data_IF_258969778857
#
_entry.id   IF_258969778857
#
_cell.length_a   1.000
_cell.length_b   1.000
_cell.length_c   1.000
_cell.angle_alpha   90.00
_cell.angle_beta   90.00
_cell.angle_gamma   90.00
#
_symmetry.space_group_name_H-M   'P 1'
#
loop_
_entity.id
_entity.type
_entity.pdbx_description
1 polymer ?
#
# COMPACT_ATOMS: atom_id res chain seq x y z
N UNK A 1 -15.48 -2.71 31.60
CA UNK A 1 -15.68 -4.31 31.43
C UNK A 1 -14.95 -5.27 31.04
N UNK A 2 -13.87 -4.85 30.32
CA UNK A 2 -12.93 -5.68 29.87
C UNK A 2 -11.56 -6.07 30.32
N UNK A 3 -11.41 -5.34 31.30
CA UNK A 3 -10.29 -5.22 32.46
C UNK A 3 -10.63 -6.22 33.45
N UNK A 4 -11.68 -6.89 34.02
CA UNK A 4 -12.79 -7.53 34.83
C UNK A 4 -12.50 -8.60 34.14
N UNK A 5 -13.29 -8.88 32.56
CA UNK A 5 -13.02 -10.09 32.27
C UNK A 5 -11.90 -10.42 31.67
N UNK A 6 -10.37 -9.82 31.04
CA UNK A 6 -9.19 -10.28 30.87
C UNK A 6 -8.53 -10.60 32.25
N UNK A 7 -8.94 -9.92 33.38
CA UNK A 7 -8.22 -10.61 35.33
C UNK A 7 -8.90 -12.23 34.82
N UNK A 8 -10.06 -12.28 34.57
CA UNK A 8 -10.77 -13.46 35.08
C UNK A 8 -10.48 -14.75 34.23
N UNK A 9 -10.23 -14.34 32.95
CA UNK A 9 -9.41 -15.50 31.80
C UNK A 9 -8.47 -15.76 32.27
N UNK A 10 -7.36 -14.43 32.90
CA UNK A 10 -6.47 -15.16 32.97
C UNK A 10 -5.85 -15.94 34.35
N UNK A 11 -6.72 -15.72 35.14
CA UNK A 11 -7.03 -17.09 36.32
C UNK A 11 -7.05 -18.20 35.81
N UNK A 12 -8.63 -18.29 35.18
CA UNK A 12 -8.58 -19.69 34.64
C UNK A 12 -8.28 -20.18 33.84
N UNK A 13 -7.28 -19.25 33.05
CA UNK A 13 -6.26 -20.05 31.97
C UNK A 13 -4.83 -20.51 32.56
N UNK A 14 -4.72 -19.86 33.92
CA UNK A 14 -3.48 -20.10 34.60
C UNK A 14 -3.56 -21.18 35.33
N UNK A 15 -4.51 -21.11 35.87
CA UNK A 15 -5.22 -22.43 36.61
C UNK A 15 -4.87 -23.91 35.53
N UNK A 16 -5.92 -23.89 34.78
CA UNK A 16 -5.87 -24.93 33.69
C UNK A 16 -4.28 -25.41 33.31
N UNK A 17 -3.18 -24.27 32.71
CA UNK A 17 -1.55 -24.59 32.65
C UNK A 17 -1.46 -25.15 33.58
N UNK A 18 -1.44 -24.42 35.02
CA UNK A 18 -0.96 -25.31 36.34
C UNK A 18 -0.95 -26.90 36.42
N UNK A 19 -2.37 -27.30 35.96
CA UNK A 19 -3.07 -28.65 36.19
C UNK A 19 -2.45 -29.22 34.74
N UNK A 20 -1.84 -28.66 34.08
CA UNK A 20 -1.61 -29.49 32.82
C UNK A 20 -0.09 -30.29 33.24
N UNK A 21 0.10 -31.65 32.95
CA UNK A 21 1.32 -32.76 32.88
C UNK A 21 2.73 -31.75 32.32
N UNK A 22 3.31 -32.06 33.18
CA UNK A 22 4.81 -31.19 32.39
C UNK A 22 5.38 -32.21 31.04
N UNK A 23 5.16 -33.29 30.98
CA UNK A 23 5.28 -34.14 29.66
C UNK A 23 4.34 -34.09 29.15
N UNK A 24 2.70 -33.61 28.50
CA UNK A 24 2.23 -33.02 28.21
C UNK A 24 2.64 -31.95 27.37
N UNK A 25 2.76 -31.02 28.21
CA UNK A 25 3.26 -29.86 27.78
C UNK A 25 4.76 -29.65 26.65
N UNK A 26 5.85 -30.96 27.29
CA UNK A 26 6.74 -30.79 26.48
C UNK A 26 6.31 -31.37 25.03
N UNK A 27 5.14 -32.42 24.71
CA UNK A 27 5.09 -33.21 24.00
C UNK A 27 4.21 -32.17 22.79
N UNK A 28 3.37 -31.44 23.09
CA UNK A 28 2.97 -30.21 22.73
C UNK A 28 3.27 -29.18 22.14
N UNK A 29 4.56 -28.66 23.09
CA UNK A 29 6.14 -27.54 22.48
C UNK A 29 6.79 -28.28 21.37
N UNK A 30 7.03 -30.02 20.98
CA UNK A 30 7.81 -30.76 20.37
C UNK A 30 7.14 -30.24 18.77
N UNK A 31 5.32 -30.66 18.98
CA UNK A 31 5.22 -30.80 17.62
C UNK A 31 4.84 -29.25 17.27
N UNK A 32 4.56 -28.22 18.18
CA UNK A 32 4.47 -26.98 17.76
C UNK A 32 6.05 -26.44 17.03
N UNK A 33 7.01 -26.86 17.77
CA UNK A 33 8.22 -26.16 17.05
C UNK A 33 8.09 -27.32 15.56
N UNK A 34 7.90 -28.60 15.20
CA UNK A 34 7.63 -28.88 14.02
C UNK A 34 7.16 -28.36 12.98
N UNK A 35 5.79 -27.84 13.92
CA UNK A 35 5.15 -27.11 12.66
C UNK A 35 5.26 -25.37 12.30
N UNK A 36 5.89 -25.04 13.27
CA UNK A 36 6.46 -23.55 13.28
C UNK A 36 7.62 -23.87 12.19
N UNK A 37 8.34 -24.62 12.56
CA UNK A 37 10.04 -24.70 11.40
C UNK A 37 9.85 -24.98 10.29
N UNK A 38 8.45 -25.57 10.12
CA UNK A 38 8.14 -25.95 8.29
C UNK A 38 7.22 -25.23 7.93
N UNK A 39 7.14 -24.30 8.80
CA UNK A 39 6.54 -22.60 7.99
C UNK A 39 7.55 -21.84 6.59
N UNK A 40 7.06 -21.23 5.46
CA UNK A 40 7.81 -20.65 4.77
C UNK A 40 8.26 -19.38 5.56
N UNK A 41 7.07 -18.40 6.81
CA UNK A 41 7.55 -17.50 7.30
C UNK A 41 8.79 -17.67 8.47
N UNK A 42 9.31 -19.04 8.80
CA UNK A 42 10.18 -19.10 9.70
C UNK A 42 11.41 -19.95 8.75
N UNK A 43 11.61 -20.22 7.59
CA UNK A 43 12.24 -20.62 6.53
C UNK A 43 12.86 -19.95 6.07
N UNK A 44 12.19 -19.19 5.56
CA UNK A 44 12.53 -17.40 4.59
C UNK A 44 13.24 -16.45 5.90
N UNK A 45 12.99 -16.12 7.12
CA UNK A 45 13.19 -15.78 7.67
C UNK A 45 14.92 -14.92 8.26
N UNK A 46 15.67 -14.37 8.36
CA UNK A 46 17.05 -14.49 8.25
C UNK A 46 17.51 -14.39 9.94
N UNK A 47 16.47 -12.87 10.39
CA UNK A 47 16.08 -12.82 11.52
C UNK A 47 15.11 -13.40 12.44
N UNK A 48 15.21 -14.01 13.70
CA UNK A 48 14.02 -14.07 14.50
C UNK A 48 14.35 -13.59 16.06
N UNK A 49 12.75 -13.22 16.23
CA UNK A 49 12.71 -12.98 17.74
C UNK A 49 12.00 -14.36 18.66
N UNK A 50 12.63 -14.67 19.55
CA UNK A 50 12.42 -16.04 19.89
C UNK A 50 12.37 -16.10 21.37
N UNK A 51 11.21 -15.77 22.64
CA UNK A 51 11.27 -15.67 23.83
C UNK A 51 11.47 -16.90 25.03
N UNK A 52 11.85 -16.62 25.87
CA UNK A 52 12.91 -18.00 26.54
C UNK A 52 11.63 -17.79 27.78
N UNK A 53 11.18 -19.68 27.71
CA UNK A 53 10.20 -20.03 28.46
C UNK A 53 10.36 -19.66 29.76
N UNK A 54 8.94 -19.50 30.26
CA UNK A 54 7.94 -19.38 31.84
C UNK A 54 7.87 -20.68 31.89
N UNK A 55 7.30 -20.86 32.86
CA UNK A 55 6.88 -22.30 33.36
C UNK A 55 5.54 -22.79 33.09
N UNK A 56 5.46 -24.04 32.43
CA UNK A 56 3.45 -23.72 31.88
C UNK A 56 3.95 -23.24 30.09
N UNK A 57 5.02 -22.43 29.92
CA UNK A 57 4.71 -21.88 28.57
C UNK A 57 5.19 -22.68 27.73
N UNK A 58 4.68 -22.69 26.67
CA UNK A 58 5.53 -23.45 25.01
C UNK A 58 7.15 -23.27 24.98
N UNK A 59 7.79 -24.31 25.42
CA UNK A 59 9.00 -24.45 25.37
C UNK A 59 9.97 -24.56 23.86
N UNK A 60 10.20 -23.68 24.14
CA UNK A 60 11.21 -22.71 22.50
C UNK A 60 12.95 -22.90 22.61
N UNK A 61 13.00 -24.12 23.29
CA UNK A 61 14.31 -24.19 22.91
C UNK A 61 14.66 -24.72 21.49
N UNK A 62 13.93 -25.78 21.31
CA UNK A 62 13.68 -26.37 19.95
C UNK A 62 14.27 -25.38 18.62
N UNK A 63 13.23 -24.29 18.73
CA UNK A 63 13.19 -23.62 17.89
C UNK A 63 14.25 -22.68 18.02
N UNK A 64 15.01 -22.25 18.93
CA UNK A 64 16.18 -21.71 19.05
C UNK A 64 16.88 -22.30 18.56
N UNK A 65 17.42 -23.86 18.89
CA UNK A 65 18.60 -24.57 18.16
C UNK A 65 17.83 -24.52 16.59
N UNK A 66 16.95 -24.81 16.13
CA UNK A 66 16.76 -25.08 14.80
C UNK A 66 17.23 -23.32 14.18
N UNK A 67 16.88 -22.09 14.63
CA UNK A 67 17.24 -21.14 14.12
C UNK A 67 18.29 -20.77 13.93
N UNK A 68 19.68 -21.48 14.98
CA UNK A 68 20.92 -20.92 14.96
C UNK A 68 21.55 -22.09 13.86
N UNK A 69 20.96 -22.92 13.84
CA UNK A 69 21.16 -24.73 12.61
C UNK A 69 21.26 -23.84 11.53
N UNK A 70 19.89 -23.14 11.06
CA UNK A 70 19.64 -22.36 9.68
C UNK A 70 19.98 -21.00 10.01
N UNK A 71 21.82 -20.84 10.62
CA UNK A 71 22.44 -19.74 10.70
C UNK A 71 21.66 -17.86 10.47
N UNK A 72 20.50 -18.08 11.18
CA UNK A 72 19.76 -16.43 11.63
C UNK A 72 20.11 -16.17 12.48
N UNK A 73 19.82 -14.97 12.60
CA UNK A 73 20.04 -13.85 13.37
C UNK A 73 19.03 -14.08 14.74
N UNK A 74 19.23 -14.41 16.05
CA UNK A 74 18.25 -14.99 16.77
C UNK A 74 18.29 -13.77 18.02
N UNK A 75 17.19 -13.46 18.27
CA UNK A 75 17.01 -12.15 19.21
C UNK A 75 16.08 -12.74 20.54
N UNK A 76 16.13 -12.22 21.77
CA UNK A 76 15.47 -12.65 22.85
C UNK A 76 15.48 -11.73 23.91
N UNK A 77 14.30 -11.46 24.55
CA UNK A 77 13.41 -10.51 25.13
C UNK A 77 14.73 -10.02 26.33
N UNK A 78 14.76 -8.82 26.75
CA UNK A 78 15.33 -7.86 27.86
C UNK A 78 14.34 -7.08 28.43
N UNK A 79 14.06 -7.20 29.57
CA UNK A 79 13.55 -6.23 30.26
C UNK A 79 14.78 -5.21 30.94
N UNK A 80 14.78 -3.97 30.61
CA UNK A 80 15.60 -3.38 31.30
C UNK A 80 15.04 -2.25 32.59
N UNK A 81 13.80 -2.40 32.84
CA UNK A 81 13.15 -1.59 33.68
C UNK A 81 11.90 -2.06 34.25
N UNK A 82 10.71 -1.05 34.47
CA UNK A 82 9.83 -1.52 35.39
C UNK A 82 7.86 -0.98 33.98
N UNK A 83 9.08 -0.10 33.53
CA UNK A 83 7.38 0.41 31.99
C UNK A 83 7.51 -0.83 30.95
N UNK A 84 6.70 -1.14 30.23
CA UNK A 84 5.93 -1.61 29.23
C UNK A 84 7.07 -1.64 28.13
N UNK A 85 7.75 0.21 27.99
CA UNK A 85 8.73 0.30 27.14
C UNK A 85 10.13 0.03 27.48
N UNK A 86 10.37 -0.93 28.58
CA UNK A 86 11.75 -1.51 29.08
C UNK A 86 12.07 -2.96 28.28
N UNK A 87 11.24 -3.27 27.46
CA UNK A 87 11.51 -4.84 26.75
C UNK A 87 12.38 -3.97 25.41
N UNK A 88 13.23 -4.83 25.46
CA UNK A 88 14.22 -4.77 24.50
C UNK A 88 14.48 -6.07 23.91
N UNK A 89 14.72 -5.89 22.54
CA UNK A 89 15.50 -7.59 22.16
C UNK A 89 16.67 -7.67 21.62
N UNK A 90 17.44 -8.57 22.59
CA UNK A 90 18.82 -8.44 22.43
C UNK A 90 19.43 -9.59 21.67
N UNK A 91 20.22 -9.57 21.00
CA UNK A 91 20.39 -10.38 19.99
C UNK A 91 21.73 -11.43 20.76
N UNK A 92 21.25 -12.83 20.60
CA UNK A 92 22.06 -14.01 21.12
C UNK A 92 22.91 -14.41 19.99
N UNK A 93 23.91 -14.47 20.43
CA UNK A 93 25.29 -15.39 19.80
C UNK A 93 24.93 -16.82 19.10
N UNK A 94 24.82 -17.64 20.15
CA UNK A 94 24.58 -18.67 19.60
C UNK A 94 23.78 -19.55 21.31
N UNK A 95 23.64 -20.90 21.02
CA UNK A 95 22.65 -21.70 21.89
C UNK A 95 23.85 -21.16 23.48
N UNK A 96 25.09 -21.23 23.35
CA UNK A 96 26.05 -21.59 24.60
C UNK A 96 25.89 -20.12 25.02
N UNK A 97 25.59 -19.31 24.29
CA UNK A 97 25.49 -17.65 24.81
C UNK A 97 24.66 -17.54 25.75
N UNK A 98 23.20 -18.05 24.99
CA UNK A 98 21.95 -18.38 25.80
C UNK A 98 22.11 -19.00 27.31
N UNK A 99 22.68 -20.21 26.75
CA UNK A 99 23.01 -21.42 28.21
C UNK A 99 24.24 -21.01 29.08
N UNK A 100 24.82 -19.21 28.86
CA UNK A 100 25.76 -18.74 29.83
C UNK A 100 24.62 -17.97 30.62
N UNK A 101 23.70 -17.58 30.20
CA UNK A 101 22.79 -15.97 30.46
C UNK A 101 22.88 -16.65 32.70
N UNK A 102 22.72 -15.06 33.19
CA UNK A 102 22.24 -15.13 34.30
C UNK A 102 20.92 -15.35 34.19
N UNK A 103 20.59 -16.71 35.47
CA UNK A 103 19.32 -16.92 35.50
C UNK A 103 18.00 -15.23 36.41
N UNK A 104 17.52 -15.26 36.11
CA UNK A 104 16.38 -14.25 36.79
C UNK A 104 15.79 -14.94 38.27
N UNK A 105 15.23 -14.01 38.73
CA UNK A 105 14.68 -14.71 40.16
C UNK A 105 13.18 -15.68 39.96
N UNK A 106 13.09 -16.22 38.54
CA UNK A 106 11.64 -17.24 37.92
C UNK A 106 12.98 -18.16 37.30
N UNK A 107 14.25 -18.62 37.14
CA UNK A 107 15.41 -19.27 36.62
C UNK A 107 15.24 -19.05 35.41
N UNK A 108 14.82 -17.75 34.80
CA UNK A 108 14.72 -17.82 33.37
C UNK A 108 16.37 -17.10 32.63
N UNK A 109 16.76 -17.68 31.61
CA UNK A 109 18.13 -16.84 31.19
C UNK A 109 17.66 -15.56 30.66
N UNK A 110 18.65 -14.49 32.02
CA UNK A 110 18.39 -12.92 31.16
C UNK A 110 19.49 -12.59 30.67
N UNK A 111 19.15 -12.47 29.35
CA UNK A 111 20.27 -11.76 28.55
C UNK A 111 20.85 -10.85 28.70
N UNK A 112 22.46 -10.70 29.37
CA UNK A 112 23.18 -9.59 29.98
C UNK A 112 22.91 -8.31 28.41
N UNK A 113 22.80 -7.05 28.91
CA UNK A 113 23.14 -5.89 28.21
C UNK A 113 24.93 -5.91 26.92
N UNK A 114 25.42 -6.26 27.61
CA UNK A 114 26.82 -6.50 26.77
C UNK A 114 26.85 -7.89 26.48
N UNK A 115 27.49 -8.20 25.20
CA UNK A 115 28.45 -9.28 25.28
C UNK A 115 29.70 -9.68 25.95
N UNK A 116 29.97 -10.63 25.69
CA UNK A 116 31.34 -11.57 26.01
C UNK A 116 32.87 -10.70 25.78
N UNK A 117 32.53 -9.66 24.96
CA UNK A 117 33.68 -8.70 24.69
C UNK A 117 33.49 -7.93 25.01
N UNK A 118 32.55 -7.25 25.65
CA UNK A 118 31.86 -5.82 26.37
C UNK A 118 31.09 -4.94 25.50
N UNK A 119 31.28 -5.48 24.27
CA UNK A 119 30.09 -5.14 23.35
C UNK A 119 29.18 -4.52 23.42
N UNK A 120 28.03 -3.40 23.66
CA UNK A 120 26.63 -3.45 23.54
C UNK A 120 26.16 -4.79 22.57
N UNK A 121 24.89 -5.49 23.26
CA UNK A 121 24.33 -6.22 22.19
C UNK A 121 22.78 -5.46 21.33
N UNK A 122 23.38 -6.03 19.88
CA UNK A 122 22.39 -5.33 18.85
C UNK A 122 20.96 -5.24 19.36
N UNK A 123 20.07 -4.62 19.64
CA UNK A 123 18.40 -4.06 19.84
C UNK A 123 18.01 -4.27 18.57
N UNK A 124 16.54 -5.15 18.45
CA UNK A 124 16.27 -5.74 17.06
C UNK A 124 15.09 -4.73 16.50
N UNK A 125 14.86 -3.39 17.69
CA UNK A 125 14.15 -2.16 17.24
C UNK A 125 14.81 -1.53 16.63
N UNK A 126 16.07 -1.52 16.71
CA UNK A 126 17.19 -0.28 16.02
C UNK A 126 17.49 -0.74 14.86
N UNK A 127 17.67 -2.34 14.76
CA UNK A 127 18.10 -2.66 13.47
C UNK A 127 17.02 -3.00 12.49
N UNK A 128 17.13 -3.36 11.10
CA UNK A 128 16.08 -3.25 10.59
C UNK A 128 15.84 -4.72 9.55
N UNK A 129 16.52 -5.46 10.68
CA UNK A 129 16.32 -7.02 10.01
C UNK A 129 15.67 -8.25 10.56
N UNK A 130 14.84 -7.31 11.99
CA UNK A 130 13.98 -8.63 12.16
C UNK A 130 12.53 -8.70 11.16
N UNK A 131 12.29 -10.16 10.96
CA UNK A 131 11.58 -10.82 10.12
C UNK A 131 10.49 -11.40 10.42
N UNK A 132 10.99 -12.29 11.63
CA UNK A 132 9.69 -12.81 12.21
C UNK A 132 9.70 -13.00 14.32
N UNK A 133 8.97 -12.77 14.46
CA UNK A 133 8.47 -12.38 15.78
C UNK A 133 7.38 -13.85 16.25
N UNK A 134 7.88 -14.63 17.80
CA UNK A 134 7.45 -15.90 18.05
C UNK A 134 6.87 -15.09 19.55
N UNK A 135 5.53 -15.29 19.76
CA UNK A 135 5.20 -14.47 20.66
C UNK A 135 4.69 -15.39 21.91
N UNK A 136 4.84 -15.38 23.75
CA UNK A 136 4.25 -15.85 24.37
C UNK A 136 3.15 -15.12 24.36
N UNK A 137 1.90 -15.70 25.34
CA UNK A 137 0.85 -15.42 25.71
C UNK A 137 0.35 -16.36 26.74
N UNK A 138 -0.97 -15.95 27.33
CA UNK A 138 -1.52 -16.87 28.56
C UNK A 138 -2.90 -17.11 27.45
N UNK A 139 -3.57 -16.82 26.61
CA UNK A 139 -4.63 -16.84 25.97
C UNK A 139 -4.56 -16.09 24.50
N UNK A 140 -4.94 -17.40 23.63
CA UNK A 140 -4.81 -16.79 21.79
C UNK A 140 -6.62 -17.14 21.48
N UNK A 141 -6.91 -16.33 20.03
CA UNK A 141 -8.14 -17.22 19.65
C UNK A 141 -7.93 -17.01 18.27
N UNK A 142 -8.69 -17.66 17.14
CA UNK A 142 -8.80 -17.56 15.83
C UNK A 142 -8.46 -16.84 15.37
N UNK A 143 -8.54 -15.45 15.61
CA UNK A 143 -8.49 -13.94 14.55
C UNK A 143 -7.38 -13.42 15.17
N UNK A 144 -6.38 -14.17 15.82
CA UNK A 144 -5.39 -13.80 16.49
C UNK A 144 -5.37 -12.47 17.30
N UNK A 145 -6.31 -12.52 18.66
CA UNK A 145 -6.51 -11.89 19.54
C UNK A 145 -5.34 -13.06 20.40
N UNK A 146 -4.76 -11.71 21.22
CA UNK A 146 -3.77 -12.45 22.32
C UNK A 146 -4.05 -11.78 23.55
N UNK A 147 -4.14 -12.56 24.97
CA UNK A 147 -4.06 -12.29 25.93
C UNK A 147 -2.36 -12.78 26.59
N UNK A 148 -1.84 -11.01 26.89
CA UNK A 148 -0.70 -11.18 28.06
C UNK A 148 -0.91 -11.35 29.19
N UNK A 149 0.26 -11.26 30.30
CA UNK A 149 0.16 -10.97 31.64
C UNK A 149 -0.23 -9.99 32.09
N UNK A 150 -0.31 -9.21 31.28
CA UNK A 150 -1.30 -7.60 31.88
C UNK A 150 -0.48 -6.55 32.22
N UNK A 151 0.95 -6.77 31.93
CA UNK A 151 2.35 -5.53 31.91
C UNK A 151 2.20 -4.84 30.39
N UNK A 152 1.57 -5.51 29.46
CA UNK A 152 1.52 -4.69 27.94
C UNK A 152 2.99 -4.84 27.18
N UNK A 153 4.05 -5.32 27.95
CA UNK A 153 5.50 -5.27 27.42
C UNK A 153 5.51 -5.65 25.97
N UNK A 154 4.99 -6.71 25.92
CA UNK A 154 5.08 -7.09 23.77
C UNK A 154 3.87 -5.87 23.07
N UNK A 155 2.78 -5.69 23.73
CA UNK A 155 1.64 -4.89 22.97
C UNK A 155 2.93 -3.73 22.33
N UNK A 156 3.59 -3.02 23.60
CA UNK A 156 4.46 -1.65 23.83
C UNK A 156 5.34 -2.17 22.58
N UNK A 157 6.01 -3.41 22.37
CA UNK A 157 6.97 -3.62 21.53
C UNK A 157 6.21 -3.79 20.22
N UNK A 158 5.38 -4.64 19.66
CA UNK A 158 5.12 -4.79 18.74
C UNK A 158 4.37 -3.33 18.22
N UNK A 159 4.34 -2.17 19.02
CA UNK A 159 3.33 -1.29 18.32
C UNK A 159 4.99 -0.17 17.99
N UNK A 160 5.79 -0.34 18.78
CA UNK A 160 7.31 0.66 18.32
C UNK A 160 7.65 -0.02 17.43
N UNK A 161 7.76 -1.14 16.69
CA UNK A 161 8.39 -1.96 15.69
C UNK A 161 7.66 -1.53 14.68
N UNK A 162 6.45 -1.80 14.68
CA UNK A 162 5.48 -1.41 13.60
C UNK A 162 5.75 0.52 13.30
N UNK A 163 5.81 0.95 14.17
CA UNK A 163 6.01 2.65 13.77
C UNK A 163 7.45 2.94 13.24
N UNK A 164 8.63 1.96 13.86
CA UNK A 164 9.78 2.08 13.46
C UNK A 164 9.85 1.44 11.46
N UNK A 165 9.50 0.04 11.63
CA UNK A 165 8.84 -0.35 10.16
C UNK A 165 8.65 0.61 9.14
N UNK A 166 7.10 1.29 9.71
CA UNK A 166 6.32 2.14 8.45
C UNK A 166 7.44 3.81 8.37
N UNK A 167 8.23 4.30 9.62
CA UNK A 167 9.34 5.10 8.96
C UNK A 167 10.09 4.77 8.16
N UNK A 168 10.78 3.94 8.36
CA UNK A 168 11.94 3.18 7.05
C UNK A 168 10.94 2.54 6.29
N UNK A 169 9.90 2.53 5.54
CA UNK A 169 9.04 2.28 4.27
C UNK A 169 8.76 0.66 4.55
N UNK A 170 9.47 -0.23 5.45
CA UNK A 170 9.92 -1.53 5.14
C UNK A 170 8.15 -1.90 5.76
N UNK A 171 8.00 -3.06 5.55
CA UNK A 171 6.76 -4.12 6.12
C UNK A 171 7.23 -4.53 7.41
N UNK A 172 6.07 -4.59 8.56
CA UNK A 172 6.43 -5.00 9.52
C UNK A 172 7.12 -6.53 10.10
N UNK A 173 7.62 -7.32 10.87
CA UNK A 173 8.02 -8.21 10.59
C UNK A 173 6.61 -9.20 11.37
N UNK A 174 6.78 -10.77 10.66
CA UNK A 174 5.43 -11.45 10.83
C UNK A 174 5.03 -11.86 12.39
N UNK A 175 4.36 -11.77 12.82
CA UNK A 175 3.58 -12.65 14.05
C UNK A 175 3.65 -13.42 14.43
N UNK A 176 3.79 -14.49 15.03
CA UNK A 176 3.37 -16.06 15.38
C UNK A 176 3.33 -15.96 17.10
N UNK A 177 2.13 -16.29 17.69
CA UNK A 177 1.65 -16.33 19.02
C UNK A 177 1.81 -18.15 19.06
N UNK A 178 2.71 -18.41 20.10
CA UNK A 178 2.71 -20.32 20.11
C UNK A 178 1.53 -20.57 21.55
N UNK A 179 0.88 -21.13 20.84
CA UNK A 179 -0.51 -21.16 21.79
C UNK A 179 -0.82 -22.83 22.27
N UNK A 180 -0.46 -23.23 23.15
CA UNK A 180 -0.58 -24.51 23.86
C UNK A 180 -2.32 -25.07 23.88
N UNK A 181 -2.86 -26.31 23.70
CA UNK A 181 -4.12 -26.54 23.33
C UNK A 181 -5.17 -25.48 24.10
N UNK A 182 -4.72 -26.14 25.83
CA UNK A 182 -5.52 -25.36 26.67
C UNK A 182 -5.63 -23.67 26.35
N UNK A 183 -4.72 -23.48 25.57
CA UNK A 183 -4.80 -21.67 26.07
C UNK A 183 -5.88 -21.17 24.37
N UNK A 184 -5.86 -21.84 23.66
CA UNK A 184 -7.04 -22.18 22.08
C UNK A 184 -8.52 -21.22 22.45
N UNK A 185 -8.91 -20.07 22.97
CA UNK A 185 -10.10 -19.55 23.05
C UNK A 185 -10.46 -18.99 22.08
N UNK A 186 -12.48 -19.42 21.95
CA UNK A 186 -13.41 -18.70 20.79
C UNK A 186 -12.98 -17.56 20.58
N UNK A 187 -12.86 -16.31 21.53
CA UNK A 187 -12.50 -15.56 21.54
C UNK A 187 -11.64 -14.68 22.47
N UNK A 188 -10.67 -13.67 22.47
CA UNK A 188 -10.01 -12.95 23.78
C UNK A 188 -10.82 -11.63 23.55
N UNK A 189 -11.03 -10.74 24.31
CA UNK A 189 -11.59 -9.77 24.87
C UNK A 189 -9.80 -8.83 24.60
N UNK A 190 -10.29 -8.25 23.43
CA UNK A 190 -9.42 -7.26 23.37
C UNK A 190 -9.51 -5.51 23.73
N UNK A 191 -8.54 -4.56 23.86
CA UNK A 191 -8.75 -3.50 24.45
C UNK A 191 -8.58 -2.46 22.75
N UNK A 192 -8.08 -1.25 22.59
CA UNK A 192 -8.12 -0.38 21.72
C UNK A 192 -6.26 -0.84 21.68
N UNK A 193 -5.62 -1.10 22.58
CA UNK A 193 -3.99 -1.10 22.08
C UNK A 193 -3.68 -2.03 22.15
N UNK A 194 -4.46 -3.40 22.58
CA UNK A 194 -4.23 -4.95 21.64
C UNK A 194 -3.32 -5.02 20.69
N UNK A 195 -2.38 -5.28 20.29
CA UNK A 195 -2.19 -6.17 18.75
C UNK A 195 -2.59 -7.17 18.53
N UNK A 196 -3.63 -7.46 17.43
CA UNK A 196 -3.47 -8.39 16.79
C UNK A 196 -2.34 -9.23 16.60
N UNK A 197 -2.23 -10.55 16.29
CA UNK A 197 -1.55 -11.23 15.61
C UNK A 197 -2.13 -11.66 14.03
N UNK A 198 -0.36 -12.10 13.17
CA UNK A 198 -0.71 -12.10 11.75
C UNK A 198 -1.10 -14.17 11.97
N UNK A 199 -0.44 -14.97 12.76
CA UNK A 199 -0.63 -15.94 12.59
C UNK A 199 -0.86 -16.40 14.48
N UNK A 200 -1.38 -17.64 15.02
CA UNK A 200 -1.42 -18.56 16.06
C UNK A 200 -0.72 -20.66 15.84
N UNK A 201 0.35 -20.68 16.15
CA UNK A 201 0.61 -21.60 16.11
C UNK A 201 0.22 -22.91 17.11
N UNK A 202 -0.69 -23.46 16.56
CA UNK A 202 -0.84 -24.67 18.17
C UNK A 202 -0.39 -26.16 17.76
N UNK A 203 -0.31 -27.20 18.73
CA UNK A 203 0.09 -28.70 18.57
C UNK A 203 -0.27 -29.18 17.30
N UNK A 204 -1.91 -29.19 16.74
CA UNK A 204 -2.57 -29.80 15.65
C UNK A 204 -2.48 -28.49 14.42
N UNK A 205 -2.64 -27.42 14.34
CA UNK A 205 -2.79 -26.57 13.08
C UNK A 205 -2.04 -25.46 13.45
N UNK A 206 -2.02 -24.44 12.13
CA UNK A 206 -1.49 -23.04 12.14
C UNK A 206 -2.24 -22.19 11.68
N UNK A 207 -2.75 -21.41 12.38
CA UNK A 207 -4.17 -20.31 11.79
C UNK A 207 -3.71 -19.21 11.62
N UNK A 208 -3.60 -19.10 10.57
CA UNK A 208 -3.42 -17.57 9.60
C UNK A 208 -4.88 -16.47 9.89
N UNK A 209 -3.82 -15.75 11.06
CA UNK A 209 -5.37 -14.74 11.62
C UNK A 209 -5.76 -13.57 10.40
N UNK A 210 -4.86 -12.67 10.00
CA UNK A 210 -4.78 -11.95 9.37
C UNK A 210 -3.82 -12.99 7.73
N UNK A 211 -4.67 -11.97 6.57
CA UNK A 211 -4.24 -12.00 5.45
C UNK A 211 -2.88 -11.40 5.46
N UNK A 212 -1.75 -12.54 5.65
CA UNK A 212 -0.18 -11.77 5.50
C UNK A 212 -0.17 -11.14 4.26
N UNK A 213 0.34 -9.93 4.04
CA UNK A 213 0.55 -9.54 2.56
C UNK A 213 2.21 -10.55 2.52
N UNK A 214 1.80 -11.76 1.71
CA UNK A 214 2.53 -12.52 1.18
C UNK A 214 3.62 -11.64 -0.01
N UNK A 215 5.08 -11.22 0.90
CA UNK A 215 5.81 -10.26 0.18
C UNK A 215 6.06 -11.29 -1.48
N UNK A 216 5.11 -11.46 -2.08
CA UNK A 216 5.69 -11.95 -3.72
C UNK A 216 5.58 -10.43 -3.62
N UNK A 217 6.95 -10.58 -4.57
CA UNK A 217 7.38 -9.55 -5.70
C UNK A 217 6.81 -8.88 -6.77
N UNK A 218 5.32 -8.79 -6.00
CA UNK A 218 3.95 -7.80 -6.87
C UNK A 218 4.08 -6.72 -6.42
N UNK A 219 5.20 -5.75 -5.50
CA UNK A 219 5.16 -4.37 -5.25
C UNK A 219 6.34 -3.25 -6.48
N UNK A 220 7.11 -4.44 -6.96
CA UNK A 220 8.12 -3.85 -7.50
C UNK A 220 7.21 -3.92 -8.89
N UNK A 221 6.73 -4.53 -9.46
CA UNK A 221 5.56 -5.24 -10.78
C UNK A 221 4.32 -4.25 -10.95
N UNK A 222 3.56 -4.08 -9.86
CA UNK A 222 2.31 -3.05 -9.49
C UNK A 222 3.06 -1.38 -9.54
N UNK A 223 4.18 -1.10 -9.33
CA UNK A 223 4.50 0.43 -9.08
C UNK A 223 5.09 0.52 -11.04
N UNK A 224 6.07 -0.25 -11.57
CA UNK A 224 6.14 -0.37 -12.55
C UNK A 224 5.34 -0.39 -13.15
N UNK A 225 4.46 -0.81 -13.45
CA UNK A 225 2.97 -1.33 -14.22
C UNK A 225 2.14 0.16 -13.79
N UNK A 226 2.41 0.56 -12.27
CA UNK A 226 1.53 1.93 -12.21
C UNK A 226 2.42 3.02 -12.78
N UNK A 227 3.18 3.03 -12.91
CA UNK A 227 4.51 4.06 -13.46
C UNK A 227 4.33 3.98 -14.94
N UNK A 228 4.43 2.75 -15.67
CA UNK A 228 4.20 2.56 -17.28
C UNK A 228 2.85 2.94 -17.39
N UNK A 229 1.75 2.47 -17.27
CA UNK A 229 0.16 2.88 -17.55
C UNK A 229 0.48 4.45 -16.91
N UNK A 230 0.85 5.27 -16.15
CA UNK A 230 0.88 6.52 -15.86
C UNK A 230 1.61 7.53 -17.13
N UNK A 231 2.84 6.48 -17.54
CA UNK A 231 3.75 7.30 -18.78
C UNK A 231 2.98 6.87 -20.22
N UNK A 232 1.87 5.18 -19.93
CA UNK A 232 1.58 5.03 -21.22
C UNK A 232 0.20 6.37 -21.57
N UNK A 233 -0.26 6.55 -20.10
CA UNK A 233 -1.19 7.81 -20.18
C UNK A 233 -0.75 9.61 -20.70
N UNK A 234 0.14 9.33 -19.71
CA UNK A 234 0.69 10.52 -20.49
C UNK A 234 1.25 10.58 -21.94
N UNK A 235 1.89 9.69 -22.40
CA UNK A 235 2.36 9.17 -23.68
C UNK A 235 1.22 9.72 -24.90
N UNK A 236 -0.17 8.88 -24.24
CA UNK A 236 -1.42 8.81 -25.22
C UNK A 236 -2.15 10.39 -25.23
N UNK A 237 -1.19 11.57 -24.29
CA UNK A 237 -1.88 12.41 -23.87
C UNK A 237 -1.12 13.62 -25.07
N UNK A 238 -1.13 13.28 -26.44
CA UNK A 238 -0.38 14.15 -27.48
C UNK A 238 -1.41 14.40 -28.43
N UNK A 239 -2.46 13.84 -28.44
CA UNK A 239 -3.93 14.58 -29.90
C UNK A 239 -5.11 14.81 -28.90
N UNK A 240 -4.89 16.41 -29.00
CA UNK A 240 -5.71 17.14 -29.03
C UNK A 240 -5.51 18.24 -29.30
N UNK A 241 -6.63 18.61 -30.46
CA UNK A 241 -6.41 19.97 -31.44
C UNK A 241 -7.22 21.28 -30.20
N UNK A 242 -7.34 22.02 -30.55
CA UNK A 242 -7.91 23.26 -29.49
C UNK A 242 -8.92 23.78 -30.72
N UNK A 243 -10.18 23.88 -29.99
CA UNK A 243 -10.99 24.15 -30.37
C UNK A 243 -10.95 25.38 -31.01
N UNK A 244 -10.28 26.50 -30.48
CA UNK A 244 -10.43 27.83 -30.75
C UNK A 244 -9.27 27.95 -31.99
N UNK A 245 -8.06 27.22 -32.34
CA UNK A 245 -7.43 26.94 -32.90
C UNK A 245 -7.96 26.29 -34.43
N UNK A 246 -9.23 25.11 -34.43
CA UNK A 246 -9.78 25.10 -35.03
C UNK A 246 -10.54 25.47 -36.06
N UNK A 247 -11.28 26.61 -35.48
CA UNK A 247 -12.02 27.60 -35.75
C UNK A 247 -11.45 28.82 -36.54
N UNK A 248 -10.14 29.03 -35.70
CA UNK A 248 -9.08 30.05 -36.63
C UNK A 248 -9.94 31.41 -35.62
N UNK A 249 -10.15 30.98 -34.44
CA UNK A 249 -10.46 32.04 -33.21
C UNK A 249 -9.49 32.49 -31.60
N UNK A 250 -9.36 33.57 -31.59
CA UNK A 250 -9.05 33.61 -30.31
C UNK A 250 -9.48 33.25 -29.02
N UNK A 251 -8.99 32.60 -28.33
CA UNK A 251 -9.86 32.46 -26.85
C UNK A 251 -10.87 33.22 -26.25
N UNK A 252 -10.51 34.32 -26.78
CA UNK A 252 -11.61 36.29 -26.12
C UNK A 252 -12.42 36.48 -27.10
N UNK A 253 -12.57 35.24 -28.18
CA UNK A 253 -13.46 36.05 -29.17
C UNK A 253 -15.15 35.83 -28.68
N UNK A 254 -15.53 36.87 -29.33
CA UNK A 254 -16.96 37.20 -28.66
C UNK A 254 -17.89 35.84 -29.90
N UNK A 255 -19.41 35.33 -29.75
CA UNK A 255 -20.35 34.72 -30.49
C UNK A 255 -20.53 34.85 -31.11
N UNK A 256 -20.50 36.57 -31.82
CA UNK A 256 -20.50 36.80 -33.05
C UNK A 256 -19.32 36.44 -34.16
N UNK A 257 -18.14 36.66 -33.57
CA UNK A 257 -16.37 36.03 -34.16
C UNK A 257 -16.64 34.41 -34.23
N UNK A 258 -17.43 33.92 -33.28
CA UNK A 258 -16.97 32.62 -33.46
C UNK A 258 -18.21 32.14 -34.44
N UNK A 259 -19.33 32.69 -34.67
CA UNK A 259 -20.46 32.00 -35.90
C UNK A 259 -19.94 32.58 -37.27
N UNK A 260 -19.54 34.06 -36.89
CA UNK A 260 -18.86 34.26 -38.12
C UNK A 260 -17.66 33.24 -38.92
N UNK A 261 -16.30 32.87 -37.59
CA UNK A 261 -15.45 31.67 -38.22
C UNK A 261 -15.96 30.22 -38.33
N UNK A 262 -17.48 29.89 -37.38
CA UNK A 262 -17.93 28.97 -38.05
C UNK A 262 -19.15 28.29 -39.71
N UNK A 263 -18.58 29.93 -39.95
CA UNK A 263 -19.55 30.08 -41.25
C UNK A 263 -18.96 30.03 -42.65
N UNK A 264 -17.72 30.63 -41.99
CA UNK A 264 -16.37 30.65 -42.87
C UNK A 264 -15.94 28.99 -43.39
N UNK A 265 -15.47 28.57 -42.25
CA UNK A 265 -15.25 27.27 -42.06
C UNK A 265 -16.21 26.13 -42.82
N UNK A 266 -17.04 26.27 -42.29
CA UNK A 266 -18.15 25.13 -42.79
C UNK A 266 -18.55 25.31 -44.46
N UNK A 267 -18.69 26.91 -45.12
CA UNK A 267 -18.47 26.91 -46.69
C UNK A 267 -17.51 26.51 -46.83
N UNK A 268 -16.06 26.38 -46.36
CA UNK A 268 -14.93 25.57 -47.08
C UNK A 268 -14.81 24.07 -46.93
N UNK A 269 -15.46 23.39 -45.71
CA UNK A 269 -15.25 22.07 -45.45
C UNK A 269 -16.97 21.49 -46.12
N UNK A 270 -17.58 21.71 -46.84
CA UNK A 270 -18.64 21.54 -46.98
C UNK A 270 -18.34 19.84 -48.19
N UNK A 271 -19.45 18.99 -47.44
CA UNK A 271 -19.18 17.44 -48.48
C UNK A 271 -19.13 17.84 -50.09
N UNK A 272 -20.48 19.02 -50.69
CA UNK A 272 -21.14 18.67 -51.52
C UNK A 272 -20.02 19.55 -52.66
N UNK A 273 -19.34 20.54 -51.94
CA UNK A 273 -18.07 20.96 -52.95
C UNK A 273 -16.72 20.82 -53.26
N UNK A 274 -16.67 19.20 -53.09
CA UNK A 274 -15.39 18.37 -53.02
C UNK A 274 -14.95 17.26 -54.27
N UNK A 275 -14.28 17.18 -54.00
CA UNK A 275 -14.05 16.21 -55.37
C UNK A 275 -13.91 14.51 -54.59
N UNK A 276 -14.39 13.70 -55.44
CA UNK A 276 -14.63 12.38 -54.57
C UNK A 276 -13.58 12.19 -53.54
N UNK A 277 -11.87 12.13 -54.32
CA UNK A 277 -10.66 11.64 -52.81
C UNK A 277 -11.00 12.54 -52.02
N UNK A 278 -10.99 13.88 -52.13
CA UNK A 278 -10.61 14.79 -50.73
C UNK A 278 -12.54 14.65 -49.97
N UNK A 279 -13.65 13.99 -50.07
CA UNK A 279 -14.44 14.05 -49.91
C UNK A 279 -14.44 13.57 -47.75
N UNK A 280 -14.02 12.22 -48.18
CA UNK A 280 -13.86 11.57 -46.30
C UNK A 280 -13.22 13.06 -45.72
N UNK A 281 -11.94 12.86 -46.21
CA UNK A 281 -11.00 14.11 -44.92
C UNK A 281 -11.81 15.30 -44.83
N UNK A 282 -12.69 15.97 -45.50
CA UNK A 282 -13.19 17.48 -45.65
C UNK A 282 -14.71 16.98 -44.69
N UNK A 283 -15.55 15.73 -44.57
CA UNK A 283 -16.93 15.30 -43.73
C UNK A 283 -16.05 14.97 -42.28
N UNK A 284 -14.95 14.70 -42.33
CA UNK A 284 -14.12 14.60 -40.79
C UNK A 284 -14.09 15.75 -40.62
N UNK A 285 -13.18 16.55 -40.91
CA UNK A 285 -12.46 18.09 -40.79
C UNK A 285 -14.29 18.62 -40.25
N UNK A 286 -14.98 19.00 -41.26
CA UNK A 286 -16.50 19.44 -40.67
C UNK A 286 -17.41 19.08 -39.83
N UNK A 287 -17.09 17.73 -39.44
CA UNK A 287 -17.66 17.18 -38.14
C UNK A 287 -16.94 18.01 -36.80
N UNK A 288 -15.75 17.98 -37.42
CA UNK A 288 -15.19 18.97 -35.90
C UNK A 288 -14.99 20.17 -35.78
N UNK A 289 -15.22 20.66 -37.07
CA UNK A 289 -15.54 22.43 -36.86
C UNK A 289 -16.70 22.31 -36.18
N UNK A 290 -17.85 21.53 -36.87
CA UNK A 290 -19.52 21.68 -35.73
C UNK A 290 -19.08 21.19 -34.44
N UNK A 291 -18.55 20.28 -34.08
CA UNK A 291 -18.09 20.26 -32.63
C UNK A 291 -17.79 21.41 -32.03
N UNK A 292 -16.72 21.72 -32.49
CA UNK A 292 -15.78 22.82 -31.64
C UNK A 292 -16.53 24.35 -32.26
N UNK A 293 -17.50 24.60 -32.78
CA UNK A 293 -18.58 25.52 -32.69
C UNK A 293 -20.03 25.04 -31.56
N UNK A 294 -20.20 23.89 -31.74
CA UNK A 294 -21.46 23.63 -30.59
C UNK A 294 -20.69 23.91 -29.05
N UNK A 295 -19.20 23.55 -28.85
CA UNK A 295 -19.30 23.58 -27.79
C UNK A 295 -18.62 25.18 -27.38
N UNK A 296 -18.20 25.92 -28.37
CA UNK A 296 -17.34 26.91 -28.03
C UNK A 296 -18.73 28.33 -27.90
N UNK A 297 -20.02 27.98 -28.35
CA UNK A 297 -21.01 28.99 -28.81
C UNK A 297 -21.80 28.98 -27.88
N UNK A 298 -22.45 27.75 -26.61
CA UNK A 298 -23.06 27.43 -26.02
C UNK A 298 -21.48 28.23 -24.16
N UNK A 299 -22.52 29.29 -23.56
CA UNK A 299 -21.77 30.13 -22.79
C UNK A 299 -21.36 28.85 -21.32
N UNK A 300 -22.26 28.06 -20.92
CA UNK A 300 -21.85 26.70 -19.83
C UNK A 300 -20.43 25.86 -20.39
N UNK A 301 -20.72 25.41 -21.74
CA UNK A 301 -20.04 24.18 -22.30
C UNK A 301 -18.66 24.95 -22.59
N UNK A 302 -18.47 26.34 -22.97
CA UNK A 302 -17.42 27.20 -23.22
C UNK A 302 -16.96 27.10 -21.85
N UNK A 303 -17.44 27.38 -20.40
CA UNK A 303 -16.36 27.37 -20.16
C UNK A 303 -16.08 26.23 -19.40
N UNK A 304 -17.05 25.33 -19.12
CA UNK A 304 -16.44 23.44 -18.90
C UNK A 304 -15.27 23.28 -19.72
N UNK A 305 -15.26 23.80 -21.18
CA UNK A 305 -14.21 23.56 -21.88
C UNK A 305 -12.68 24.16 -21.77
N UNK A 306 -13.08 25.70 -21.22
CA UNK A 306 -12.06 26.77 -20.65
C UNK A 306 -11.60 26.48 -19.48
N UNK A 307 -12.36 25.52 -18.40
CA UNK A 307 -11.61 24.80 -17.23
C UNK A 307 -11.23 23.62 -17.73
N UNK A 308 -11.95 22.58 -17.78
CA UNK A 308 -11.68 20.88 -17.70
C UNK A 308 -11.17 20.61 -19.15
N UNK A 309 -11.26 21.01 -20.23
CA UNK A 309 -10.74 20.67 -21.67
C UNK A 309 -12.04 19.66 -22.13
N UNK A 310 -13.09 19.54 -21.71
CA UNK A 310 -14.14 18.79 -21.92
C UNK A 310 -14.71 18.73 -23.24
N UNK A 311 -14.45 18.37 -25.16
CA UNK A 311 -14.85 18.91 -26.04
C UNK A 311 -16.47 17.91 -26.63
N UNK A 312 -16.70 16.59 -25.67
CA UNK A 312 -17.77 16.26 -26.56
C UNK A 312 -18.71 15.60 -25.19
N UNK A 313 -19.88 15.08 -25.85
CA UNK A 313 -20.77 14.69 -24.66
C UNK A 313 -20.58 13.57 -24.20
N UNK A 314 -19.79 12.56 -24.79
CA UNK A 314 -19.45 11.62 -23.87
C UNK A 314 -17.84 12.06 -22.57
N UNK A 315 -17.36 12.69 -22.87
CA UNK A 315 -16.95 13.46 -22.01
C UNK A 315 -17.17 14.40 -20.74
N UNK A 316 -18.26 15.10 -21.58
CA UNK A 316 -19.58 15.65 -19.89
C UNK A 316 -20.38 14.47 -19.54
N UNK A 317 -20.64 13.66 -19.73
CA UNK A 317 -21.17 12.60 -19.00
C UNK A 317 -20.03 11.84 -17.86
N UNK A 318 -19.32 11.58 -18.52
CA UNK A 318 -17.99 11.02 -17.95
C UNK A 318 -17.20 12.08 -16.66
N UNK A 319 -17.47 13.19 -16.97
CA UNK A 319 -17.02 14.08 -16.17
C UNK A 319 -18.13 13.93 -14.74
N UNK A 320 -19.42 14.25 -14.84
CA UNK A 320 -20.47 14.57 -14.58
C UNK A 320 -21.06 13.42 -13.84
N UNK A 321 -20.94 11.91 -14.05
CA UNK A 321 -20.31 11.02 -13.23
C UNK A 321 -19.09 10.73 -12.40
N UNK A 322 -18.29 11.20 -13.10
CA UNK A 322 -16.98 11.33 -11.90
C UNK A 322 -17.37 12.29 -10.74
N UNK A 323 -17.56 13.49 -11.03
CA UNK A 323 -18.17 14.34 -9.94
C UNK A 323 -19.17 13.75 -9.11
N UNK A 324 -19.96 13.30 -9.53
CA UNK A 324 -20.95 12.48 -8.25
C UNK A 324 -20.42 11.47 -6.87
N UNK A 325 -19.39 10.47 -7.96
CA UNK A 325 -18.61 9.34 -7.31
C UNK A 325 -17.98 10.03 -6.23
N UNK A 326 -17.04 11.46 -6.77
CA UNK A 326 -16.81 12.02 -5.46
C UNK A 326 -17.36 12.72 -4.50
N UNK A 327 -18.75 12.84 -4.88
CA UNK A 327 -19.55 13.43 -3.58
C UNK A 327 -19.78 12.63 -2.40
N UNK A 328 -20.51 11.49 -3.04
CA UNK A 328 -20.58 10.29 -2.39
C UNK A 328 -19.55 9.68 -1.51
N UNK A 329 -19.58 10.25 -0.33
CA UNK A 329 -18.50 10.11 0.79
C UNK A 329 -17.92 8.34 0.80
N UNK A 330 -16.73 7.53 0.24
CA UNK A 330 -16.69 6.54 0.51
C UNK A 330 -15.25 6.25 1.46
N UNK A 331 -15.41 5.01 1.68
CA UNK A 331 -15.17 4.22 2.87
C UNK A 331 -13.69 3.44 2.54
N UNK A 332 -12.73 3.01 3.25
CA UNK A 332 -11.12 2.28 2.54
C UNK A 332 -11.60 1.25 1.63
N UNK A 333 -11.94 1.21 0.38
CA UNK A 333 -11.91 0.39 -0.42
C UNK A 333 -11.52 0.34 -1.87
N UNK A 334 -10.82 -0.52 -2.53
CA UNK A 334 -10.16 -0.89 -3.58
C UNK A 334 -11.47 0.23 -4.35
N UNK A 335 -12.13 0.54 -4.50
CA UNK A 335 -12.98 1.53 -5.63
C UNK A 335 -12.55 3.20 -4.96
N UNK A 336 -12.02 3.08 -4.30
CA UNK A 336 -11.44 4.55 -4.17
C UNK A 336 -10.16 5.27 -4.81
N UNK A 337 -9.49 4.16 -5.31
CA UNK A 337 -8.35 4.20 -6.04
C UNK A 337 -8.79 4.12 -7.39
N UNK A 338 -9.94 3.69 -8.06
CA UNK A 338 -10.32 3.77 -9.38
C UNK A 338 -11.27 4.62 -9.52
N UNK A 339 -11.53 5.38 -8.49
CA UNK A 339 -11.97 7.13 -9.07
C UNK A 339 -11.46 8.02 -8.74
N UNK A 340 -10.32 7.86 -7.89
CA UNK A 340 -8.99 8.67 -7.92
C UNK A 340 -8.17 9.14 -9.42
N UNK A 341 -8.10 7.59 -10.39
CA UNK A 341 -7.24 7.64 -11.03
C UNK A 341 -8.47 8.33 -12.23
N UNK A 342 -9.90 8.14 -12.67
CA UNK A 342 -10.71 8.65 -13.51
C UNK A 342 -10.92 9.89 -13.04
N UNK A 343 -11.04 10.48 -11.78
CA UNK A 343 -10.86 12.22 -11.43
C UNK A 343 -9.50 12.97 -11.95
N UNK A 344 -8.24 11.93 -12.23
CA UNK A 344 -7.05 12.65 -12.57
C UNK A 344 -7.11 12.49 -14.23
N UNK A 345 -7.53 11.10 -14.87
CA UNK A 345 -7.89 11.69 -16.22
C UNK A 345 -8.54 12.29 -17.12
N UNK A 346 -9.89 12.55 -16.08
CA UNK A 346 -10.47 12.71 -17.04
C UNK A 346 -10.42 14.86 -16.15
N UNK A 347 -10.25 15.17 -15.04
CA UNK A 347 -10.34 15.87 -14.70
C UNK A 347 -8.52 16.59 -14.43
N UNK A 348 -7.86 16.08 -13.79
CA UNK A 348 -6.70 16.71 -13.62
C UNK A 348 -5.78 17.30 -14.53
N UNK A 349 -5.83 15.83 -15.55
CA UNK A 349 -4.87 15.72 -16.90
C UNK A 349 -4.65 16.47 -17.84
N UNK A 350 -6.24 16.85 -18.27
CA UNK A 350 -6.97 18.02 -19.16
C UNK A 350 -6.49 19.32 -18.81
N UNK A 351 -6.78 19.25 -17.89
CA UNK A 351 -6.34 20.78 -17.41
C UNK A 351 -5.22 21.39 -17.70
N UNK A 352 -4.52 20.57 -17.29
CA UNK A 352 -2.46 20.33 -17.29
C UNK A 352 -2.09 20.75 -18.46
N UNK A 353 -2.72 19.60 -19.55
CA UNK A 353 -2.67 19.87 -20.67
C UNK A 353 -3.10 21.14 -21.40
N UNK A 354 -3.85 21.77 -21.29
CA UNK A 354 -4.49 22.56 -21.89
C UNK A 354 -3.80 24.27 -21.43
N UNK A 355 -3.38 24.23 -20.31
CA UNK A 355 -2.61 25.21 -19.69
C UNK A 355 -1.56 25.48 -20.69
N UNK A 356 -0.76 24.10 -20.91
CA UNK A 356 0.60 24.12 -21.42
C UNK A 356 0.60 24.53 -22.81
N UNK A 357 -0.79 24.46 -23.98
CA UNK A 357 -1.27 24.69 -24.84
C UNK A 357 -1.29 26.45 -25.25
N UNK A 358 -2.14 26.55 -24.38
CA UNK A 358 -2.24 28.29 -24.08
C UNK A 358 -1.04 29.29 -23.94
N UNK A 359 -0.32 28.32 -23.80
CA UNK A 359 0.90 29.64 -23.50
C UNK A 359 2.20 29.36 -24.94
N UNK A 360 1.50 28.50 -25.74
CA UNK A 360 2.34 28.80 -27.04
C UNK A 360 1.85 29.55 -28.00
N UNK A 361 2.35 30.84 -28.28
CA UNK A 361 1.76 31.98 -29.43
C UNK A 361 1.86 31.73 -30.56
N UNK A 362 0.24 31.82 -30.45
CA UNK A 362 -0.48 31.64 -32.11
C UNK A 362 0.87 31.87 -33.25
N UNK A 363 1.75 30.95 -33.79
CA UNK A 363 2.49 31.44 -35.41
C UNK A 363 1.69 31.77 -36.07
N UNK A 364 1.84 33.08 -36.58
CA UNK A 364 1.43 34.06 -37.66
C UNK A 364 1.78 33.21 -39.04
N UNK A 365 0.67 32.90 -39.54
CA UNK A 365 0.98 31.81 -40.79
C UNK A 365 0.78 33.19 -41.68
N UNK A 366 2.19 33.04 -42.25
CA UNK A 366 2.00 33.77 -43.56
C UNK A 366 1.02 33.46 -44.47
N UNK A 367 0.74 34.25 -44.82
CA UNK A 367 -0.47 34.35 -46.69
C UNK A 367 0.85 34.42 -47.25
N UNK A 368 0.72 33.33 -48.03
CA UNK A 368 1.69 33.03 -49.42
C UNK A 368 0.61 33.96 -50.60
N UNK A 369 1.00 35.34 -50.68
CA UNK A 369 0.14 36.03 -52.06
C UNK A 369 1.11 35.67 -53.36
N UNK A 370 0.71 35.15 -53.65
CA UNK A 370 1.08 34.44 -55.46
C UNK A 370 1.72 36.17 -55.86
N UNK A 371 3.23 36.05 -56.58
CA UNK A 371 3.65 36.25 -57.57
C UNK A 371 3.96 35.23 -59.09
N UNK A 372 3.05 34.95 -59.42
CA UNK A 372 3.47 34.42 -61.07
C UNK A 372 3.51 35.48 -62.01
N UNK A 373 5.03 36.14 -62.45
CA UNK A 373 5.15 36.84 -63.96
C UNK A 373 6.34 35.83 -64.34
N UNK A 374 6.17 35.14 -65.23
CA UNK A 374 6.54 35.02 -67.12
C UNK A 374 8.00 34.87 -66.57
N UNK A 375 8.18 33.85 -67.46
CA UNK A 375 7.96 32.80 -68.37
C UNK A 375 8.47 33.41 -70.05
N UNK A 376 9.38 32.50 -70.02
CA UNK A 376 10.07 32.46 -71.82
C UNK A 376 10.70 33.32 -71.81
N UNK A 377 11.93 33.40 -72.26
CA UNK A 377 12.53 32.05 -74.09
C UNK A 377 14.07 32.43 -73.72
N UNK A 378 14.42 31.81 -74.19
CA UNK A 378 15.93 30.98 -74.94
C UNK A 378 16.36 32.02 -75.65
N UNK A 379 17.61 32.36 -76.18
CA UNK A 379 19.00 32.20 -76.81
C UNK A 379 19.59 33.72 -76.52
#
# INVERSE_FOLDING_TARGET
>A
MAASLKKELRRRIGAMLKALPDAEVAEQSRRLAEQVCALPEFSQARAVSVYLEMPKEVATLALLEAAFAANKKVFVPKITGRSAEDLKMLQAQSMQDIRSFPKDKWQIPDPPLLSDSGAPRDDAVQGSELELVLLPGVAFDRRGGRLGHGKGYYDCFLRRLAEHYAEIGHPPPTTIGLCLTPQLLEQVPLAAHDRMLDMVATPTEVIRCRSLHLGTSIMIGKRVLFGALCLLLCATAVFGQDLYELLGVSSSATSSQMKRAYRKMSLKYHPDKQTEETREVMKEEFVKISNAYRVLSDPERREKYDVYGIADDEGFANFDEAARFASDGVEDSLMNWVGLVAVLAVGIIPIVIMQRNRTKPLKKRREVDGCSSLGRTCS
#
